data_IF_180894133162
#
_entry.id   IF_180894133162
#
_cell.length_a   1.000
_cell.length_b   1.000
_cell.length_c   1.000
_cell.angle_alpha   90.00
_cell.angle_beta   90.00
_cell.angle_gamma   90.00
#
_symmetry.space_group_name_H-M   'P 1'
#
loop_
_entity.id
_entity.type
_entity.pdbx_description
1 polymer ?
#
# COMPACT_ATOMS: atom_id res chain seq x y z
N UNK A 1 -9.87 38.96 -14.97
CA UNK A 1 -9.76 37.70 -14.11
C UNK A 1 -10.25 36.58 -14.57
N UNK A 2 -10.17 36.58 -15.97
CA UNK A 2 -11.17 34.85 -16.39
C UNK A 2 -10.02 33.53 -16.82
N UNK A 3 -8.20 34.29 -17.50
CA UNK A 3 -7.52 33.28 -17.56
C UNK A 3 -7.02 32.67 -16.07
N UNK A 4 -5.87 33.46 -15.64
CA UNK A 4 -5.03 32.88 -14.78
C UNK A 4 -6.02 31.96 -13.65
N UNK A 5 -7.31 32.21 -13.20
CA UNK A 5 -7.91 30.74 -12.45
C UNK A 5 -8.39 29.60 -12.96
N UNK A 6 -8.69 29.73 -14.39
CA UNK A 6 -8.75 28.50 -14.97
C UNK A 6 -7.37 27.98 -15.40
N UNK A 7 -6.57 28.51 -15.68
CA UNK A 7 -5.40 27.76 -15.79
C UNK A 7 -4.91 27.19 -14.15
N UNK A 8 -5.12 27.94 -12.98
CA UNK A 8 -4.50 27.30 -12.05
C UNK A 8 -5.88 26.19 -11.46
N UNK A 9 -7.25 26.56 -11.59
CA UNK A 9 -8.24 24.96 -11.68
C UNK A 9 -7.42 23.80 -12.70
N UNK A 10 -7.68 23.97 -13.66
CA UNK A 10 -6.97 22.99 -14.31
C UNK A 10 -5.37 22.55 -14.13
N UNK A 11 -4.80 23.36 -13.79
CA UNK A 11 -3.37 22.18 -13.35
C UNK A 11 -3.79 21.77 -11.91
N UNK A 12 -4.53 21.93 -10.70
CA UNK A 12 -4.87 21.44 -9.15
C UNK A 12 -5.76 20.28 -9.90
N UNK A 13 -6.56 20.23 -11.04
CA UNK A 13 -7.07 19.00 -11.71
C UNK A 13 -6.13 18.05 -12.23
N UNK A 14 -5.37 18.58 -12.77
CA UNK A 14 -4.60 17.53 -13.30
C UNK A 14 -3.34 17.18 -11.90
N UNK A 15 -3.08 17.67 -11.30
CA UNK A 15 -2.19 17.63 -10.36
C UNK A 15 -2.75 16.42 -9.24
N UNK A 16 -3.95 16.40 -9.24
CA UNK A 16 -4.94 15.68 -8.21
C UNK A 16 -4.73 14.40 -8.75
N UNK A 17 -5.54 14.15 -10.32
CA UNK A 17 -5.30 13.31 -10.85
C UNK A 17 -4.08 12.23 -10.93
N UNK A 18 -3.08 13.05 -10.99
CA UNK A 18 -1.36 12.41 -10.79
C UNK A 18 -1.52 11.70 -9.25
N UNK A 19 -1.76 13.10 -8.82
CA UNK A 19 -1.40 12.55 -7.02
C UNK A 19 -2.60 11.03 -6.67
N UNK A 20 -3.47 10.71 -6.96
CA UNK A 20 -4.42 9.78 -7.31
C UNK A 20 -3.65 8.30 -7.08
N UNK A 21 -3.40 8.12 -8.89
CA UNK A 21 -2.75 7.29 -10.01
C UNK A 21 -1.44 7.26 -8.77
N UNK A 22 -0.62 7.81 -8.13
CA UNK A 22 0.56 7.98 -7.40
C UNK A 22 0.09 6.92 -6.09
N UNK A 23 -0.93 7.12 -5.35
CA UNK A 23 -1.46 6.78 -3.94
C UNK A 23 -1.86 4.97 -4.22
N UNK A 24 -2.77 5.33 -5.40
CA UNK A 24 -3.01 4.26 -5.91
C UNK A 24 -2.01 2.84 -6.54
N UNK A 25 -1.35 3.51 -7.04
CA UNK A 25 0.33 2.58 -7.50
C UNK A 25 0.68 2.26 -6.65
N UNK A 26 0.69 2.99 -4.86
CA UNK A 26 1.49 2.62 -3.97
C UNK A 26 0.77 1.54 -3.61
N UNK A 27 -0.56 1.48 -3.40
CA UNK A 27 -1.41 0.22 -2.74
C UNK A 27 -0.85 -0.97 -3.58
N UNK A 28 -1.02 -0.96 -4.81
CA UNK A 28 -0.85 -2.25 -5.18
C UNK A 28 0.32 -2.93 -4.88
N UNK A 29 1.40 -2.23 -5.23
CA UNK A 29 2.73 -2.51 -5.04
C UNK A 29 2.29 -3.74 -3.59
N UNK A 30 2.27 -3.27 -2.88
CA UNK A 30 1.42 -3.72 -1.30
C UNK A 30 0.61 -4.84 -1.74
N UNK A 31 -0.39 -4.84 -2.21
CA UNK A 31 -1.50 -5.87 -2.59
C UNK A 31 -0.99 -7.12 -3.33
N UNK A 32 -0.07 -7.37 -4.76
CA UNK A 32 0.52 -8.01 -5.39
C UNK A 32 1.18 -9.24 -4.31
N UNK A 33 1.79 -8.74 -3.44
CA UNK A 33 2.53 -9.49 -2.40
C UNK A 33 1.66 -10.35 -1.56
N UNK A 34 0.45 -10.20 -1.56
CA UNK A 34 -0.70 -10.78 -0.57
C UNK A 34 -2.00 -11.64 -1.38
N UNK A 35 -2.07 -10.85 -2.44
CA UNK A 35 -3.37 -11.39 -3.64
C UNK A 35 -3.05 -11.79 -4.46
N UNK A 36 -2.05 -13.14 -4.37
CA UNK A 36 -1.60 -13.58 -6.28
C UNK A 36 -2.68 -13.93 -6.86
N UNK A 37 -3.50 -13.93 -7.04
CA UNK A 37 -5.02 -14.78 -7.36
C UNK A 37 -5.28 -13.41 -8.17
N UNK A 38 -5.20 -12.30 -7.99
CA UNK A 38 -5.70 -10.84 -8.67
C UNK A 38 -4.15 -10.90 -9.76
N UNK A 39 -4.44 -10.37 -10.89
CA UNK A 39 -3.72 -10.61 -12.02
C UNK A 39 -3.43 -9.09 -12.82
N UNK A 40 -4.74 -8.56 -12.83
CA UNK A 40 -4.44 -7.27 -13.56
C UNK A 40 -5.70 -6.53 -12.20
N UNK A 41 -4.35 -5.03 -12.37
CA UNK A 41 -5.77 -3.90 -12.26
C UNK A 41 -5.82 -2.88 -12.98
N UNK A 42 -6.92 -2.25 -13.83
CA UNK A 42 -7.13 -1.00 -13.79
C UNK A 42 -7.55 -0.21 -13.41
N UNK A 43 -6.78 1.03 -13.22
CA UNK A 43 -7.71 2.26 -12.85
C UNK A 43 -8.25 3.33 -13.82
N UNK A 44 -9.64 3.33 -13.71
CA UNK A 44 -10.40 4.12 -14.46
C UNK A 44 -10.59 5.19 -13.61
N UNK A 45 -10.69 6.64 -14.28
CA UNK A 45 -10.95 7.46 -13.39
C UNK A 45 -12.09 8.51 -14.27
N UNK A 46 -13.14 9.61 -13.55
CA UNK A 46 -14.36 9.92 -14.27
C UNK A 46 -13.74 11.31 -15.20
N UNK A 47 -14.14 11.52 -16.27
CA UNK A 47 -14.26 12.76 -16.92
C UNK A 47 -15.79 13.30 -17.08
N UNK A 48 -16.15 14.26 -17.21
CA UNK A 48 -16.88 15.01 -17.39
C UNK A 48 -17.46 15.19 -19.49
N UNK A 49 -18.07 14.91 -19.73
CA UNK A 49 -18.87 14.35 -21.29
C UNK A 49 -18.84 16.14 -21.29
N UNK A 50 -18.37 16.33 -23.05
CA UNK A 50 -18.58 17.30 -23.24
C UNK A 50 -20.13 17.75 -23.63
N UNK A 51 -20.65 16.25 -24.07
CA UNK A 51 -22.76 15.95 -24.49
C UNK A 51 -22.85 15.88 -22.99
N UNK A 52 -23.29 17.25 -22.33
CA UNK A 52 -23.79 16.80 -21.07
C UNK A 52 -24.97 15.74 -20.87
N UNK A 53 -25.80 15.35 -22.08
CA UNK A 53 -26.54 14.54 -22.16
C UNK A 53 -26.24 13.13 -21.81
N UNK A 54 -24.66 13.04 -22.08
CA UNK A 54 -23.97 11.35 -21.69
C UNK A 54 -23.31 11.70 -20.72
N UNK A 55 -23.28 12.54 -19.41
CA UNK A 55 -22.69 12.71 -17.79
C UNK A 55 -21.27 12.37 -18.13
N UNK A 56 -21.44 11.25 -17.68
CA UNK A 56 -19.64 10.93 -18.01
C UNK A 56 -18.90 10.00 -18.56
N UNK A 57 -17.62 10.10 -18.98
CA UNK A 57 -16.64 9.17 -19.28
C UNK A 57 -15.69 8.32 -18.77
N UNK A 58 -15.50 7.01 -18.66
CA UNK A 58 -14.20 6.78 -17.68
C UNK A 58 -12.75 6.99 -19.01
N UNK A 59 -11.95 7.43 -17.75
CA UNK A 59 -10.48 7.22 -19.00
C UNK A 59 -10.02 6.08 -18.24
N UNK A 60 -9.19 5.32 -19.43
CA UNK A 60 -8.14 4.05 -18.66
C UNK A 60 -6.88 4.67 -18.06
N UNK A 61 -6.51 5.26 -17.05
CA UNK A 61 -5.36 6.20 -16.04
C UNK A 61 -4.43 5.04 -16.60
N UNK A 62 -4.46 3.67 -16.01
CA UNK A 62 -3.18 3.34 -15.33
C UNK A 62 -3.45 1.53 -15.05
N UNK A 63 -2.35 0.70 -15.56
CA UNK A 63 -2.59 -0.46 -16.16
C UNK A 63 -1.58 -1.53 -15.06
N UNK A 64 -1.92 -1.85 -14.21
CA UNK A 64 -0.86 -2.86 -13.51
C UNK A 64 -0.97 -4.49 -13.56
N UNK A 65 -0.15 -4.97 -13.76
CA UNK A 65 0.19 -6.39 -13.98
C UNK A 65 0.96 -7.12 -12.73
N UNK A 66 0.18 -7.89 -12.21
CA UNK A 66 1.12 -9.11 -10.92
C UNK A 66 2.28 -9.34 -11.23
N UNK A 67 2.53 -9.94 -12.51
CA UNK A 67 3.75 -10.54 -13.15
C UNK A 67 4.89 -9.42 -12.90
N UNK A 68 4.85 -7.93 -13.86
CA UNK A 68 5.91 -7.39 -13.63
C UNK A 68 5.69 -6.63 -11.89
N UNK A 69 4.58 -6.54 -11.20
CA UNK A 69 4.22 -5.69 -10.28
C UNK A 69 4.55 -3.85 -10.11
N UNK A 70 5.05 -3.46 -11.73
CA UNK A 70 4.99 -2.35 -12.10
C UNK A 70 3.82 -1.57 -12.47
N UNK A 71 3.28 -0.73 -12.16
CA UNK A 71 1.80 0.10 -12.72
C UNK A 71 2.18 0.97 -13.98
N UNK A 72 1.80 1.02 -15.33
CA UNK A 72 1.93 1.58 -16.35
C UNK A 72 0.95 3.16 -16.69
N UNK A 73 1.14 3.92 -16.26
CA UNK A 73 1.00 5.36 -16.38
C UNK A 73 0.23 5.98 -17.83
N UNK A 74 -0.55 5.52 -18.40
CA UNK A 74 -0.78 6.04 -19.35
C UNK A 74 -0.60 7.67 -19.66
N UNK A 75 -0.10 7.91 -20.93
CA UNK A 75 0.05 8.98 -21.32
C UNK A 75 -0.79 10.02 -22.35
N UNK A 76 -1.69 9.18 -22.74
CA UNK A 76 -3.18 9.79 -23.70
C UNK A 76 -4.09 8.29 -22.92
N UNK A 77 -4.75 7.81 -22.20
CA UNK A 77 -5.06 6.99 -22.27
C UNK A 77 -6.81 7.37 -22.53
N UNK A 78 -6.89 5.42 -22.39
CA UNK A 78 -7.70 5.25 -23.68
C UNK A 78 -9.53 5.98 -23.22
N UNK A 79 -10.39 6.26 -24.01
CA UNK A 79 -11.62 6.45 -23.08
C UNK A 79 -12.64 5.62 -23.49
N UNK A 80 -13.41 4.97 -22.20
CA UNK A 80 -14.54 4.10 -22.48
C UNK A 80 -15.74 5.30 -21.96
N UNK A 81 -16.42 4.83 -23.19
CA UNK A 81 -17.95 5.67 -22.57
C UNK A 81 -18.76 4.21 -22.45
N UNK A 82 -20.48 4.52 -21.75
CA UNK A 82 -21.06 3.76 -21.48
C UNK A 82 -21.58 3.01 -22.65
N UNK A 83 -22.49 4.10 -23.35
CA UNK A 83 -23.17 3.23 -25.31
C UNK A 83 -22.05 2.26 -25.60
N UNK A 84 -20.67 2.35 -25.66
CA UNK A 84 -20.08 2.11 -26.54
C UNK A 84 -19.38 0.26 -26.12
N UNK A 85 -20.05 -0.30 -24.79
CA UNK A 85 -19.84 -1.37 -23.99
C UNK A 85 -20.10 -1.81 -23.22
N UNK A 86 -21.44 -2.84 -23.62
CA UNK A 86 -21.99 -3.31 -22.88
C UNK A 86 -21.30 -4.41 -21.92
N UNK A 87 -20.90 -5.22 -22.13
CA UNK A 87 -19.47 -5.62 -21.21
C UNK A 87 -18.70 -5.27 -20.17
N UNK A 88 -18.69 -3.57 -20.45
CA UNK A 88 -18.30 -3.19 -19.17
C UNK A 88 -19.06 -1.99 -17.99
N UNK A 89 -20.40 -2.27 -18.73
CA UNK A 89 -21.23 -1.48 -17.97
C UNK A 89 -21.04 -1.16 -16.39
N UNK A 90 -20.70 -2.83 -15.85
CA UNK A 90 -20.31 -2.96 -14.35
C UNK A 90 -19.91 -1.72 -14.09
N UNK A 91 -18.60 -1.57 -14.38
CA UNK A 91 -17.23 -0.53 -14.04
C UNK A 91 -18.29 1.03 -13.92
N UNK A 92 -19.70 1.23 -14.41
CA UNK A 92 -21.08 2.61 -14.60
C UNK A 92 -21.48 1.86 -13.35
N UNK A 93 -22.15 0.91 -13.29
CA UNK A 93 -22.55 0.67 -12.05
C UNK A 93 -22.38 0.76 -10.74
N UNK A 94 -20.77 0.12 -10.82
CA UNK A 94 -19.93 0.38 -9.78
C UNK A 94 -19.64 1.92 -9.25
N UNK A 95 -19.53 2.95 -10.14
CA UNK A 95 -19.55 4.33 -9.97
C UNK A 95 -21.12 5.39 -9.52
N UNK A 96 -22.03 4.50 -10.56
CA UNK A 96 -23.58 4.97 -10.12
C UNK A 96 -23.72 5.03 -8.51
N UNK A 97 -23.55 4.05 -7.93
CA UNK A 97 -24.18 3.03 -7.17
C UNK A 97 -23.12 3.42 -6.03
N UNK A 98 -21.72 4.05 -6.37
CA UNK A 98 -20.18 4.03 -4.93
C UNK A 98 -20.67 2.29 -4.34
N UNK A 99 -20.22 1.21 -4.74
CA UNK A 99 -20.61 -0.15 -4.27
C UNK A 99 -19.73 -0.53 -5.03
N UNK A 100 -19.27 -1.46 -4.32
CA UNK A 100 -18.25 -3.02 -5.09
C UNK A 100 -19.17 -3.47 -5.85
N UNK A 101 -18.82 -3.49 -7.26
CA UNK A 101 -19.78 -4.61 -8.00
C UNK A 101 -18.49 -5.95 -8.67
N UNK A 102 -18.98 -7.10 -8.32
CA UNK A 102 -18.28 -8.44 -8.72
C UNK A 102 -19.33 -9.07 -9.91
N UNK A 103 -18.47 -9.17 -11.01
CA UNK A 103 -18.97 -9.58 -11.97
C UNK A 103 -18.11 -10.58 -13.15
N UNK A 104 -18.53 -11.57 -13.82
CA UNK A 104 -17.83 -12.16 -14.82
C UNK A 104 -18.06 -11.19 -15.93
N UNK A 105 -16.72 -10.85 -16.71
CA UNK A 105 -16.85 -9.82 -18.05
C UNK A 105 -15.85 -10.78 -19.08
N UNK A 106 -15.68 -10.57 -20.57
CA UNK A 106 -15.27 -11.32 -20.96
C UNK A 106 -14.69 -12.61 -20.88
N UNK A 107 -15.30 -13.59 -20.11
CA UNK A 107 -14.65 -14.70 -19.33
C UNK A 107 -13.71 -15.07 -18.12
N UNK A 108 -13.70 -13.62 -17.61
CA UNK A 108 -12.94 -13.58 -16.56
C UNK A 108 -13.68 -12.81 -15.38
N UNK A 109 -13.11 -13.02 -14.41
CA UNK A 109 -14.17 -12.46 -12.98
C UNK A 109 -13.64 -11.07 -12.54
N UNK A 110 -14.04 -10.14 -12.62
CA UNK A 110 -13.94 -8.81 -12.11
C UNK A 110 -14.42 -8.79 -10.33
N UNK A 111 -13.66 -8.01 -9.88
CA UNK A 111 -14.36 -6.66 -9.07
C UNK A 111 -13.92 -5.67 -8.87
N UNK A 112 -15.24 -4.52 -9.57
CA UNK A 112 -14.89 -3.59 -9.65
C UNK A 112 -15.20 -2.44 -8.17
N UNK A 113 -14.36 -1.62 -8.10
CA UNK A 113 -14.06 -1.23 -6.90
C UNK A 113 -13.98 0.56 -6.59
N UNK A 114 -15.10 1.34 -6.25
CA UNK A 114 -15.01 2.77 -6.62
C UNK A 114 -13.84 3.33 -5.57
N UNK A 115 -13.48 4.27 -6.12
CA UNK A 115 -12.40 5.06 -5.47
C UNK A 115 -13.38 6.73 -5.63
N UNK A 116 -13.77 6.68 -3.94
CA UNK A 116 -14.52 7.89 -3.79
C UNK A 116 -14.06 9.56 -3.25
N UNK A 117 -14.90 10.38 -3.14
CA UNK A 117 -14.72 11.61 -2.75
C UNK A 117 -15.17 11.71 -1.29
N UNK A 118 -14.67 12.90 -0.73
CA UNK A 118 -15.23 12.66 0.99
C UNK A 118 -17.08 13.10 1.01
N UNK A 119 -17.51 13.45 -0.09
CA UNK A 119 -19.05 12.92 -0.05
C UNK A 119 -19.62 11.67 -0.33
N UNK A 120 -18.43 10.68 -0.31
CA UNK A 120 -18.84 9.14 -1.00
C UNK A 120 -19.12 9.29 -2.24
N UNK A 121 -18.86 10.35 -3.24
CA UNK A 121 -19.10 10.19 -5.04
C UNK A 121 -17.74 9.51 -5.55
N UNK A 122 -18.49 8.53 -6.03
CA UNK A 122 -17.06 7.71 -7.39
C UNK A 122 -16.28 8.78 -7.95
N UNK A 123 -15.17 9.11 -7.72
CA UNK A 123 -14.25 9.60 -8.95
C UNK A 123 -13.74 8.95 -9.98
N UNK A 124 -13.84 7.73 -9.96
CA UNK A 124 -13.28 6.76 -10.12
C UNK A 124 -13.48 5.36 -10.16
N UNK A 125 -13.04 4.71 -10.90
CA UNK A 125 -12.98 3.01 -10.65
C UNK A 125 -11.93 1.94 -10.68
N UNK A 126 -11.59 1.21 -9.72
CA UNK A 126 -10.59 0.29 -9.77
C UNK A 126 -11.43 -0.96 -10.22
N UNK A 127 -10.61 -2.08 -11.62
CA UNK A 127 -11.06 -3.11 -11.75
C UNK A 127 -10.33 -4.04 -11.88
N UNK A 128 -10.36 -5.06 -10.19
CA UNK A 128 -9.34 -5.86 -10.71
C UNK A 128 -9.79 -7.04 -11.18
N UNK A 129 -8.97 -7.39 -11.53
CA UNK A 129 -9.36 -9.13 -12.86
C UNK A 129 -8.22 -9.97 -12.26
N UNK A 130 -9.37 -11.28 -11.77
CA UNK A 130 -8.55 -12.66 -11.04
C UNK A 130 -8.69 -13.57 -11.89
N UNK A 131 -9.30 -13.35 -13.00
CA UNK A 131 -9.23 -14.61 -14.59
C UNK A 131 -10.06 -15.61 -13.78
N UNK A 132 -9.86 -16.45 -14.02
CA UNK A 132 -11.13 -17.80 -13.70
C UNK A 132 -11.11 -17.85 -11.93
N UNK A 133 -10.33 -17.70 -11.32
CA UNK A 133 -10.37 -17.25 -9.53
C UNK A 133 -11.54 -16.54 -9.51
N UNK A 134 -12.88 -17.13 -9.27
CA UNK A 134 -14.23 -16.66 -9.07
C UNK A 134 -14.21 -16.25 -7.71
N UNK A 135 -13.69 -16.55 -6.98
CA UNK A 135 -13.65 -16.59 -5.34
C UNK A 135 -11.84 -16.43 -4.57
N UNK A 136 -11.50 -15.14 -4.02
CA UNK A 136 -10.42 -15.31 -3.98
C UNK A 136 -10.23 -16.32 -2.53
N UNK A 137 -8.86 -16.86 -2.24
CA UNK A 137 -8.98 -17.28 -0.67
C UNK A 137 -9.26 -16.26 0.15
N UNK A 138 -9.86 -16.92 1.29
CA UNK A 138 -10.47 -16.14 2.36
C UNK A 138 -9.22 -14.84 2.81
N UNK A 139 -8.13 -15.23 3.09
CA UNK A 139 -6.23 -14.47 3.35
C UNK A 139 -6.88 -13.53 2.48
N UNK A 140 -6.58 -13.94 1.04
CA UNK A 140 -6.50 -12.48 0.39
C UNK A 140 -7.47 -12.02 -0.25
N UNK A 141 -8.75 -12.67 0.57
CA UNK A 141 -9.97 -11.37 0.20
C UNK A 141 -9.76 -10.65 1.82
N UNK A 142 -9.39 -10.75 2.76
CA UNK A 142 -9.38 -9.99 3.63
C UNK A 142 -8.14 -8.99 3.47
N UNK A 143 -7.31 -9.55 3.23
CA UNK A 143 -5.71 -8.53 2.61
C UNK A 143 -6.38 -7.41 1.94
N UNK A 144 -7.25 -7.88 0.16
CA UNK A 144 -8.03 -7.06 -0.43
C UNK A 144 -8.61 -5.89 0.40
N UNK A 145 -9.81 -6.27 1.12
CA UNK A 145 -10.46 -5.42 1.51
C UNK A 145 -9.87 -4.30 2.74
N UNK A 146 -8.50 -5.09 3.55
CA UNK A 146 -7.92 -4.39 3.66
C UNK A 146 -6.47 -3.01 3.48
N UNK A 147 -6.37 -3.67 1.96
CA UNK A 147 -5.70 -2.66 1.20
C UNK A 147 -6.65 -1.76 1.11
N UNK A 148 -7.78 -1.62 0.34
CA UNK A 148 -8.95 -0.84 -0.20
C UNK A 148 -9.38 0.08 1.15
N UNK A 149 -9.48 -0.28 1.99
CA UNK A 149 -9.94 0.06 3.29
C UNK A 149 -8.59 1.68 3.37
N UNK A 150 -7.74 0.89 3.65
CA UNK A 150 -6.20 1.93 4.01
C UNK A 150 -5.81 3.01 2.69
N UNK A 151 -6.30 2.69 1.31
CA UNK A 151 -6.47 3.19 0.10
C UNK A 151 -7.75 4.57 0.44
N UNK A 152 -8.83 3.99 0.33
CA UNK A 152 -10.04 5.01 0.81
C UNK A 152 -9.68 6.01 1.60
N UNK A 153 -9.19 5.54 3.03
CA UNK A 153 -8.67 6.68 4.18
C UNK A 153 -7.48 7.56 3.43
N UNK A 154 -6.78 7.03 2.74
CA UNK A 154 -5.69 7.98 1.75
C UNK A 154 -6.28 8.72 1.11
N UNK A 155 -7.16 8.06 0.26
CA UNK A 155 -7.58 9.15 -1.02
C UNK A 155 -8.21 10.23 -0.05
N UNK A 156 -9.05 9.88 1.36
CA UNK A 156 -9.83 11.11 2.03
C UNK A 156 -9.18 11.90 1.97
N UNK A 157 -8.08 11.84 2.84
CA UNK A 157 -6.63 13.09 3.77
C UNK A 157 -6.27 13.39 2.09
N UNK A 158 -5.62 12.78 0.90
CA UNK A 158 -5.05 13.43 0.14
C UNK A 158 -5.96 14.26 -0.51
N UNK A 159 -7.37 14.39 -0.84
CA UNK A 159 -8.82 15.07 -1.15
C UNK A 159 -8.90 16.61 -0.29
N UNK A 160 -8.71 16.27 0.96
CA UNK A 160 -8.89 17.01 1.96
C UNK A 160 -7.34 18.20 1.63
N UNK A 161 -7.82 19.42 1.17
CA UNK A 161 -6.34 20.19 1.22
C UNK A 161 -6.21 20.80 2.26
N UNK A 162 -6.68 20.91 3.75
CA UNK A 162 -6.27 21.54 5.04
C UNK A 162 -5.40 20.30 5.49
N UNK A 163 -6.00 19.47 5.42
CA UNK A 163 -5.83 17.62 6.22
C UNK A 163 -4.69 17.55 5.68
N UNK A 164 -4.33 17.55 4.04
CA UNK A 164 -2.79 17.30 3.43
C UNK A 164 -2.23 18.23 3.47
N UNK A 165 -2.55 19.58 3.91
CA UNK A 165 -0.85 20.74 3.78
C UNK A 165 -0.89 20.76 5.51
N UNK A 166 -1.21 20.48 6.83
CA UNK A 166 -0.78 20.39 7.92
C UNK A 166 -0.38 19.41 8.67
N UNK A 167 0.73 19.56 7.77
CA UNK A 167 1.89 18.26 7.87
C UNK A 167 2.64 18.22 9.34
N UNK A 168 3.08 19.89 9.75
CA UNK A 168 3.62 19.69 11.09
C UNK A 168 3.19 19.40 12.32
N UNK A 169 1.74 18.91 12.94
CA UNK A 169 0.94 18.84 13.84
C UNK A 169 0.68 16.74 14.06
N UNK A 170 0.57 16.60 12.43
CA UNK A 170 0.29 14.95 12.66
C UNK A 170 1.37 14.33 11.60
N UNK A 171 2.40 14.73 11.40
CA UNK A 171 3.02 13.83 10.70
C UNK A 171 3.47 12.23 11.39
N UNK A 172 3.22 11.32 10.84
CA UNK A 172 3.78 9.76 11.75
C UNK A 172 4.89 9.59 10.78
N UNK A 173 4.76 9.46 9.96
CA UNK A 173 6.95 9.43 9.14
C UNK A 173 7.59 10.35 8.78
N UNK A 174 8.56 10.34 9.14
CA UNK A 174 9.19 11.48 8.73
C UNK A 174 9.46 11.72 7.23
N UNK A 175 9.71 10.64 6.17
CA UNK A 175 9.11 10.86 4.95
C UNK A 175 8.06 11.89 4.78
N UNK A 176 7.13 12.07 5.46
CA UNK A 176 6.36 13.11 4.87
C UNK A 176 6.69 14.72 4.99
N UNK A 177 7.19 14.78 5.66
CA UNK A 177 8.08 16.26 5.87
C UNK A 177 8.46 16.62 4.45
N UNK A 178 8.93 15.69 3.68
CA UNK A 178 9.42 16.08 2.00
C UNK A 178 8.17 16.40 1.51
N UNK A 179 7.64 17.79 1.38
CA UNK A 179 6.65 18.38 0.46
C UNK A 179 6.39 17.37 -0.87
N UNK A 180 5.06 17.55 -1.62
CA UNK A 180 5.06 17.15 -2.86
C UNK A 180 5.07 15.44 -2.90
N UNK A 181 5.58 15.27 -3.66
CA UNK A 181 5.05 13.60 -4.17
C UNK A 181 5.70 12.57 -3.50
N UNK A 182 6.85 13.28 -2.53
CA UNK A 182 7.02 11.98 -1.46
C UNK A 182 5.88 11.48 -0.30
N UNK A 183 5.36 13.09 -0.26
CA UNK A 183 4.13 12.17 0.85
C UNK A 183 2.66 11.82 0.24
N UNK A 184 2.58 11.76 -0.69
CA UNK A 184 1.81 11.29 -1.41
C UNK A 184 2.20 10.01 -1.64
N UNK A 185 3.54 9.53 -1.79
CA UNK A 185 3.76 8.26 -2.46
C UNK A 185 4.11 7.12 -0.90
N UNK A 186 3.86 7.80 0.52
CA UNK A 186 4.47 7.59 1.50
C UNK A 186 2.66 7.07 2.20
N UNK A 187 1.71 7.86 1.45
CA UNK A 187 0.31 8.19 2.11
C UNK A 187 -0.30 6.73 2.85
N UNK A 188 -0.21 6.02 1.63
CA UNK A 188 -1.10 4.25 1.73
C UNK A 188 -0.18 3.87 3.41
N UNK A 189 1.02 3.56 2.62
CA UNK A 189 1.59 2.71 3.68
C UNK A 189 2.05 3.38 5.45
N UNK A 190 1.66 4.77 5.50
CA UNK A 190 1.43 5.38 6.56
C UNK A 190 -0.14 4.59 7.31
N UNK A 191 -1.01 5.13 6.53
CA UNK A 191 -2.52 4.42 7.00
C UNK A 191 -2.23 2.98 7.50
N UNK A 192 -2.00 2.13 6.55
CA UNK A 192 -1.38 0.42 6.96
C UNK A 192 -0.56 0.28 8.07
N UNK A 193 0.56 1.78 8.63
CA UNK A 193 1.40 1.24 9.32
C UNK A 193 0.38 1.80 10.82
N UNK A 194 -0.40 2.81 10.68
CA UNK A 194 -1.44 3.11 11.85
C UNK A 194 -1.95 1.69 12.24
N UNK A 195 -2.37 1.49 10.78
CA UNK A 195 -3.89 0.23 11.75
C UNK A 195 -2.86 -0.90 11.82
N UNK A 196 -1.66 -1.35 11.39
CA UNK A 196 -1.06 -2.33 12.20
C UNK A 196 -0.05 -1.69 13.56
N UNK A 197 -0.17 -0.91 14.04
CA UNK A 197 0.10 -0.51 15.38
C UNK A 197 -1.36 -0.69 15.97
N UNK A 198 -2.03 -0.71 15.54
CA UNK A 198 -3.61 -0.46 16.29
C UNK A 198 -3.93 -2.15 16.38
N UNK A 199 -3.48 -2.99 15.69
CA UNK A 199 -3.48 -4.39 15.82
C UNK A 199 -2.35 -4.82 16.50
N UNK A 200 -1.29 -4.72 16.70
CA UNK A 200 -0.38 -4.68 18.31
C UNK A 200 -0.69 -4.63 19.01
N UNK A 201 -1.07 -3.13 19.46
CA UNK A 201 -1.46 -2.59 20.55
C UNK A 201 -2.25 -3.57 21.15
N UNK A 202 -3.44 -4.26 20.42
CA UNK A 202 -4.40 -5.13 21.20
C UNK A 202 -3.61 -6.49 21.98
N UNK A 203 -1.98 -6.33 21.59
CA UNK A 203 -1.98 -8.29 21.46
C UNK A 203 -1.39 -7.58 23.47
N UNK A 204 -2.14 -8.79 24.11
CA UNK A 204 -1.57 -8.80 25.82
C UNK A 204 -0.59 -9.92 25.95
N UNK A 205 -0.63 -10.00 27.21
CA UNK A 205 0.34 -11.33 27.75
C UNK A 205 -0.32 -12.52 27.47
N UNK A 206 -1.50 -12.41 27.44
CA UNK A 206 -2.22 -13.58 26.87
C UNK A 206 -1.94 -14.29 25.46
N UNK A 207 -2.18 -13.19 24.67
CA UNK A 207 -1.99 -12.79 23.09
C UNK A 207 -0.54 -13.77 22.91
N UNK A 208 0.40 -13.36 23.74
CA UNK A 208 1.80 -13.78 23.44
C UNK A 208 2.26 -15.34 23.91
N UNK A 209 0.81 -15.70 24.87
CA UNK A 209 1.17 -17.04 25.93
C UNK A 209 1.89 -17.82 24.79
N UNK A 210 0.57 -18.54 23.96
CA UNK A 210 0.77 -19.22 22.55
C UNK A 210 2.60 -19.04 21.98
N UNK A 211 2.86 -17.84 21.44
CA UNK A 211 3.91 -18.08 20.81
C UNK A 211 5.14 -17.90 21.77
N UNK A 212 5.09 -18.10 23.16
CA UNK A 212 6.32 -18.25 24.01
C UNK A 212 6.50 -19.56 24.64
N UNK A 213 4.62 -20.30 24.04
CA UNK A 213 4.73 -21.42 24.67
C UNK A 213 5.72 -22.79 23.80
N UNK A 214 5.68 -22.47 22.75
CA UNK A 214 7.00 -22.85 22.12
C UNK A 214 8.65 -23.60 22.64
N UNK A 215 8.45 -24.84 22.80
CA UNK A 215 9.85 -25.02 23.36
C UNK A 215 10.87 -25.22 22.06
N UNK A 216 10.39 -25.79 20.78
CA UNK A 216 11.09 -24.86 19.70
C UNK A 216 10.10 -24.35 18.75
N UNK A 217 10.51 -23.03 18.42
CA UNK A 217 9.31 -22.40 17.15
C UNK A 217 9.00 -22.53 16.05
N UNK A 218 8.14 -22.47 15.26
CA UNK A 218 8.12 -23.03 13.92
C UNK A 218 8.67 -22.19 12.94
N UNK A 219 9.81 -22.51 12.10
CA UNK A 219 10.95 -21.86 10.99
C UNK A 219 10.30 -19.93 10.84
N UNK A 220 8.77 -20.51 10.67
CA UNK A 220 8.17 -19.35 9.70
C UNK A 220 8.21 -17.77 11.05
N UNK A 221 7.69 -18.33 12.50
CA UNK A 221 7.34 -17.58 13.43
C UNK A 221 8.46 -17.11 13.84
N UNK A 222 9.65 -18.15 14.20
CA UNK A 222 10.96 -17.65 14.39
C UNK A 222 11.64 -16.42 13.15
N UNK A 223 11.65 -16.67 11.87
CA UNK A 223 12.23 -15.95 11.56
C UNK A 223 11.21 -14.61 11.24
N UNK A 224 9.75 -14.64 11.46
CA UNK A 224 9.09 -13.50 11.73
C UNK A 224 9.40 -12.36 12.78
N UNK A 225 9.70 -13.31 13.76
CA UNK A 225 10.10 -12.63 15.03
C UNK A 225 11.75 -11.88 15.05
N UNK A 226 12.20 -12.71 14.28
CA UNK A 226 13.79 -12.04 13.50
C UNK A 226 13.58 -10.84 12.77
N UNK A 227 12.61 -10.61 12.01
CA UNK A 227 13.16 -9.34 11.69
C UNK A 227 12.01 -8.26 12.02
N UNK A 228 11.06 -8.29 12.89
CA UNK A 228 10.92 -7.39 14.18
C UNK A 228 11.66 -7.35 15.03
N UNK A 229 12.59 -8.36 15.36
CA UNK A 229 13.45 -7.65 16.58
C UNK A 229 15.06 -6.96 16.16
N UNK A 230 15.32 -7.38 14.99
CA UNK A 230 16.28 -6.54 14.10
C UNK A 230 15.69 -5.51 13.57
N UNK A 231 14.68 -4.89 13.88
CA UNK A 231 14.64 -3.25 13.48
C UNK A 231 15.36 -2.57 14.52
N UNK A 232 15.25 -3.22 16.05
CA UNK A 232 15.15 -2.53 16.98
C UNK A 232 16.64 -2.98 17.66
N UNK A 233 17.58 -4.25 17.37
CA UNK A 233 18.92 -4.52 18.10
C UNK A 233 19.55 -4.97 16.27
N UNK A 234 19.56 -4.30 15.50
CA UNK A 234 20.49 -4.41 14.25
C UNK A 234 21.90 -5.02 14.97
N UNK A 235 22.49 -4.65 16.06
CA UNK A 235 23.67 -5.73 16.35
C UNK A 235 23.38 -7.22 16.54
N UNK A 236 22.23 -7.59 16.66
CA UNK A 236 21.70 -9.17 16.37
C UNK A 236 22.79 -9.62 15.52
N UNK A 237 22.46 -8.73 14.20
CA UNK A 237 22.54 -9.97 13.35
C UNK A 237 23.76 -10.71 12.76
N UNK A 238 23.20 -11.77 12.54
CA UNK A 238 24.26 -13.04 12.36
C UNK A 238 24.62 -13.60 14.06
N UNK A 239 23.95 -12.78 14.71
CA UNK A 239 24.51 -13.21 16.32
C UNK A 239 24.28 -14.68 17.02
N UNK A 240 24.70 -14.76 17.96
CA UNK A 240 23.96 -15.77 18.42
C UNK A 240 22.79 -15.55 18.91
N UNK A 241 22.57 -14.57 20.05
CA UNK A 241 21.50 -14.06 19.99
C UNK A 241 20.08 -14.06 18.79
N UNK A 242 20.50 -13.31 17.57
CA UNK A 242 19.11 -13.97 16.90
C UNK A 242 19.13 -14.97 16.50
N UNK A 243 19.82 -16.00 16.68
CA UNK A 243 20.00 -17.69 16.59
C UNK A 243 19.00 -18.19 17.82
N UNK A 244 19.13 -17.74 18.55
CA UNK A 244 18.51 -18.32 19.61
C UNK A 244 17.12 -17.96 20.02
N UNK A 245 16.16 -18.96 20.15
CA UNK A 245 14.85 -18.76 19.79
C UNK A 245 14.43 -18.19 21.68
N UNK A 246 15.06 -18.52 22.81
CA UNK A 246 15.12 -18.33 23.91
C UNK A 246 15.57 -16.97 24.27
N UNK A 247 16.45 -16.20 23.96
CA UNK A 247 16.84 -14.75 23.77
C UNK A 247 15.75 -14.07 22.69
N UNK A 248 15.18 -14.74 21.78
CA UNK A 248 14.98 -13.87 20.84
C UNK A 248 13.27 -13.56 21.55
N UNK A 249 12.64 -14.91 22.09
CA UNK A 249 11.61 -14.83 22.96
C UNK A 249 11.52 -14.19 24.57
N UNK A 250 12.42 -13.85 25.17
CA UNK A 250 12.28 -12.30 26.02
C UNK A 250 12.31 -11.71 25.68
N UNK A 251 12.49 -11.04 24.57
CA UNK A 251 12.31 -9.80 23.88
C UNK A 251 10.79 -9.43 23.71
N UNK A 252 10.21 -10.63 23.76
CA UNK A 252 8.51 -10.69 23.22
C UNK A 252 7.55 -10.22 24.78
N UNK A 253 7.82 -8.55 24.21
CA UNK A 253 6.90 -7.90 25.80
C UNK A 253 6.26 -6.59 26.07
N UNK A 254 5.77 -6.04 26.56
CA UNK A 254 5.54 -4.72 26.50
C UNK A 254 6.02 -3.48 26.12
N UNK A 255 7.73 -4.19 26.77
CA UNK A 255 8.74 -3.03 26.00
C UNK A 255 8.88 -3.14 24.22
N UNK A 256 8.53 -3.91 23.63
CA UNK A 256 8.76 -4.30 22.24
C UNK A 256 7.72 -4.26 22.14
N UNK A 257 6.23 -4.04 22.29
CA UNK A 257 4.83 -3.67 21.77
C UNK A 257 5.24 -2.20 21.68
N UNK A 258 5.65 -1.17 23.04
CA UNK A 258 6.03 0.24 22.71
C UNK A 258 6.65 0.60 21.82
N UNK A 259 7.79 -0.34 21.30
CA UNK A 259 8.66 0.17 20.29
C UNK A 259 8.30 0.02 19.39
N UNK A 260 7.30 -0.81 18.82
CA UNK A 260 6.22 -1.06 17.74
C UNK A 260 5.56 0.22 17.39
N UNK A 261 4.83 0.84 18.06
CA UNK A 261 3.92 1.81 18.40
C UNK A 261 4.46 2.88 18.11
N UNK A 262 5.96 3.42 18.20
CA UNK A 262 6.41 4.72 18.10
C UNK A 262 7.44 4.35 16.99
N UNK A 263 7.83 3.02 16.40
CA UNK A 263 8.56 2.92 15.56
C UNK A 263 8.33 3.60 13.86
N UNK A 264 9.04 4.47 13.37
CA UNK A 264 9.10 5.26 12.11
C UNK A 264 9.66 4.51 11.58
N UNK A 265 9.59 3.64 10.39
CA UNK A 265 10.57 2.92 9.49
C UNK A 265 11.59 4.39 8.98
N UNK A 266 11.11 5.15 8.68
CA UNK A 266 11.30 6.19 7.61
C UNK A 266 12.48 7.08 7.94
N UNK A 267 12.24 6.63 9.27
CA UNK A 267 13.56 8.21 10.06
C UNK A 267 15.16 7.55 9.89
N UNK A 268 15.53 8.97 9.97
CA UNK A 268 17.21 8.99 9.75
C UNK A 268 18.03 7.90 11.03
N UNK A 269 17.59 7.78 11.89
CA UNK A 269 17.79 7.36 13.17
C UNK A 269 17.82 5.59 12.75
N UNK A 270 17.28 5.45 11.84
CA UNK A 270 17.09 3.78 11.58
C UNK A 270 17.85 3.27 10.94
N UNK A 271 19.23 2.57 11.58
CA UNK A 271 20.34 1.82 11.03
C UNK A 271 20.01 0.88 10.13
N UNK A 272 18.86 -0.27 10.71
CA UNK A 272 18.53 -1.57 9.82
C UNK A 272 18.71 -0.94 8.17
N UNK A 273 18.94 -1.88 7.97
CA UNK A 273 19.32 -2.38 6.42
C UNK A 273 18.24 -2.98 5.51
N UNK A 274 17.13 -2.66 4.60
CA UNK A 274 16.39 -3.49 4.18
C UNK A 274 16.30 -4.75 3.91
N UNK A 275 17.70 -5.05 3.71
CA UNK A 275 18.26 -6.54 3.12
C UNK A 275 18.01 -7.45 3.99
N UNK A 276 18.86 -7.15 5.66
CA UNK A 276 18.76 -7.91 6.39
C UNK A 276 17.00 -8.57 6.81
N UNK A 277 16.07 -7.63 6.46
CA UNK A 277 14.82 -8.12 6.56
C UNK A 277 14.58 -8.65 5.51
N UNK A 278 14.73 -8.40 4.70
CA UNK A 278 13.91 -9.67 3.10
C UNK A 278 14.49 -10.57 3.29
N UNK A 279 16.23 -10.74 3.86
CA UNK A 279 16.38 -12.65 4.41
C UNK A 279 15.37 -13.10 5.07
N UNK A 280 14.61 -12.69 5.90
CA UNK A 280 13.90 -12.80 6.83
C UNK A 280 12.34 -13.23 6.46
N UNK A 281 11.60 -12.29 5.83
CA UNK A 281 10.35 -12.09 5.71
C UNK A 281 9.86 -12.20 4.02
N UNK A 282 10.74 -11.46 3.13
CA UNK A 282 10.33 -11.90 2.04
C UNK A 282 9.65 -13.16 1.87
N UNK A 283 10.67 -14.05 1.60
CA UNK A 283 10.54 -15.59 1.17
C UNK A 283 8.93 -16.45 2.04
N UNK A 284 8.79 -15.81 2.69
CA UNK A 284 7.34 -16.31 3.65
C UNK A 284 6.22 -16.00 2.69
N UNK A 285 5.17 -16.99 2.73
CA UNK A 285 4.45 -17.09 1.85
C UNK A 285 3.37 -16.70 2.37
N UNK A 286 2.35 -15.72 1.94
CA UNK A 286 1.24 -15.03 2.95
C UNK A 286 0.59 -16.43 3.45
N UNK A 287 -0.19 -17.02 2.69
CA UNK A 287 -1.03 -17.96 2.88
C UNK A 287 -0.44 -19.05 4.24
N UNK A 288 0.67 -19.09 4.28
CA UNK A 288 1.57 -19.94 5.31
C UNK A 288 1.35 -19.39 6.68
N UNK A 289 1.40 -18.18 7.19
CA UNK A 289 1.33 -17.10 8.27
C UNK A 289 -0.16 -17.04 8.01
N UNK A 290 -0.92 -17.30 7.46
CA UNK A 290 -2.66 -17.13 7.57
C UNK A 290 -2.73 -18.95 8.38
N UNK A 291 -2.30 -19.89 7.63
CA UNK A 291 -2.51 -21.13 7.64
C UNK A 291 -2.15 -21.38 9.24
N UNK A 292 -0.96 -20.84 9.40
CA UNK A 292 -0.43 -21.13 11.01
C UNK A 292 -1.36 -20.62 12.16
N UNK A 293 -2.42 -19.73 11.89
CA UNK A 293 -2.80 -19.49 12.89
C UNK A 293 -2.92 -18.67 14.40
N UNK A 294 -1.61 -18.33 14.29
CA UNK A 294 -1.03 -17.20 15.76
C UNK A 294 -1.57 -16.13 14.94
N UNK A 295 -2.60 -15.36 15.62
CA UNK A 295 -2.46 -14.18 16.07
C UNK A 295 -0.98 -12.85 15.74
N UNK A 296 -0.24 -13.04 16.89
CA UNK A 296 0.49 -12.15 17.26
C UNK A 296 1.14 -12.90 16.14
N UNK A 297 2.08 -13.91 15.66
CA UNK A 297 2.69 -13.93 14.62
C UNK A 297 2.49 -13.08 13.33
N UNK A 298 0.95 -13.27 12.95
CA UNK A 298 0.45 -12.68 11.47
C UNK A 298 0.52 -11.46 11.59
N UNK A 299 0.27 -10.58 13.02
CA UNK A 299 0.27 -8.93 13.37
C UNK A 299 1.88 -8.11 13.08
N UNK A 300 2.68 -9.39 13.73
CA UNK A 300 4.06 -9.28 13.42
C UNK A 300 4.74 -9.14 12.10
N UNK A 301 3.93 -10.53 11.16
CA UNK A 301 4.55 -10.29 10.35
C UNK A 301 4.08 -9.08 9.01
N UNK A 302 3.01 -8.58 8.77
CA UNK A 302 2.37 -7.77 8.33
C UNK A 302 3.26 -6.20 8.54
N UNK A 303 2.81 -6.44 10.19
CA UNK A 303 3.96 -4.74 10.21
C UNK A 303 5.33 -4.69 9.91
N UNK A 304 5.99 -5.88 9.99
CA UNK A 304 7.23 -5.79 9.75
C UNK A 304 7.47 -5.70 8.23
N UNK A 305 6.81 -6.72 7.68
CA UNK A 305 6.58 -6.04 5.96
C UNK A 305 5.96 -4.90 5.48
N UNK A 306 5.42 -4.15 5.98
CA UNK A 306 5.12 -2.67 5.74
C UNK A 306 5.75 -1.79 6.12
N UNK A 307 6.92 -2.27 7.50
CA UNK A 307 8.18 -1.30 7.48
C UNK A 307 9.25 -1.51 6.46
N UNK A 308 9.19 -2.66 6.06
CA UNK A 308 10.58 -3.15 5.06
C UNK A 308 9.94 -2.15 3.82
N UNK A 309 8.55 -1.97 2.98
CA UNK A 309 7.88 -1.30 2.00
C UNK A 309 8.39 -0.30 2.20
N UNK A 310 8.26 0.51 3.52
CA UNK A 310 8.33 1.97 3.86
C UNK A 310 10.03 2.01 3.36
N UNK A 311 10.66 1.18 4.27
CA UNK A 311 12.60 1.26 3.95
C UNK A 311 12.59 1.77 2.56
N UNK A 312 12.57 0.62 1.79
CA UNK A 312 12.50 0.65 0.34
C UNK A 312 12.28 1.65 -0.24
N UNK A 313 10.47 2.09 0.06
CA UNK A 313 10.70 3.26 -1.11
C UNK A 313 11.25 4.51 -0.06
N UNK A 314 11.72 4.63 1.21
CA UNK A 314 12.56 6.04 1.68
C UNK A 314 13.73 5.66 0.83
N UNK A 315 14.31 4.80 0.66
CA UNK A 315 15.92 4.63 0.19
C UNK A 315 15.87 4.99 -1.65
N UNK A 316 14.87 4.40 -2.39
CA UNK A 316 14.32 4.69 -3.39
C UNK A 316 14.14 6.27 -4.25
N UNK A 317 13.76 6.75 -3.21
CA UNK A 317 13.58 8.51 -3.14
C UNK A 317 14.30 9.08 -2.87
N UNK A 318 15.49 8.76 -1.90
CA UNK A 318 16.58 9.17 -1.85
C UNK A 318 18.17 9.23 -2.65
N UNK A 319 17.62 8.14 -3.46
CA UNK A 319 18.79 7.84 -4.73
C UNK A 319 18.14 8.76 -5.31
N UNK A 320 16.71 8.74 -6.05
CA UNK A 320 16.35 9.54 -6.78
C UNK A 320 16.51 10.97 -6.61
N UNK A 321 16.71 12.14 -5.56
CA UNK A 321 17.54 12.91 -5.37
C UNK A 321 18.85 13.16 -5.46
N UNK A 322 19.52 12.15 -5.47
CA UNK A 322 21.34 12.54 -5.67
C UNK A 322 21.44 12.57 -7.11
N UNK A 323 21.97 13.90 -7.22
CA UNK A 323 21.80 14.39 -7.86
C UNK A 323 23.20 13.37 -9.09
N UNK A 324 23.31 12.96 -10.18
CA UNK A 324 23.78 12.18 -11.25
C UNK A 324 25.42 13.39 -11.01
N UNK A 325 26.82 12.59 -10.20
CA UNK A 325 27.90 13.57 -10.43
C UNK A 325 28.55 12.62 -11.74
N UNK A 326 27.70 13.16 -12.73
CA UNK A 326 28.40 13.86 -14.26
C UNK A 326 30.02 14.40 -14.16
N UNK A 327 30.82 13.39 -13.86
CA UNK A 327 32.44 14.05 -14.03
C UNK A 327 32.20 14.65 -15.15
N UNK A 328 32.50 15.90 -15.47
CA UNK A 328 32.95 16.71 -16.56
C UNK A 328 34.72 16.30 -16.84
N UNK A 329 34.97 15.15 -17.46
CA UNK A 329 36.23 15.72 -18.02
C UNK A 329 36.26 16.93 -19.02
N UNK A 330 36.96 18.08 -18.18
CA UNK A 330 37.80 18.93 -19.00
C UNK A 330 38.60 18.68 -19.90
N UNK A 331 38.45 19.01 -21.20
CA UNK A 331 39.51 18.41 -22.63
C UNK A 331 41.17 19.26 -22.01
N UNK A 332 42.21 18.67 -22.08
CA UNK A 332 43.04 19.35 -22.13
C UNK A 332 43.49 19.87 -23.78
#
# INVERSE_FOLDING_TARGET
MGVTNAFSSAYHHIQRKRDILQLVSSAFAWIYSRAPNIRVIDTYLMEPCADKAQGYAFRNMMHTDNNTGVSEIYSSPATLRRRDNLFRDYLFKCADSSEVITTDAYGERHIAVPIRDHTGRALGVLDLNTGHCRELPPHEYQDLQKMLQMLQEACNELLDDQRFKDTAKEAVLEAEQVSGQRKVGVLFHRFMLQDLRHCVSKLDHQSFAELKSYKEPPVMVHSILKAVLLLFFPEWDESEEIHSWNQCKLKVNSDLIRKILSFDPTAQYVRSNPEILTKYIKGIPRGAVWKQGSIPAEHLFNWAFTCLSLMELSQKMQNAQAPSQVFLRMPN
#
